data_IF_033794827527
#
_entry.id   IF_033794827527
#
_cell.length_a   1.000
_cell.length_b   1.000
_cell.length_c   1.000
_cell.angle_alpha   90.00
_cell.angle_beta   90.00
_cell.angle_gamma   90.00
#
_symmetry.space_group_name_H-M   'P 1'
#
loop_
_entity.id
_entity.type
_entity.pdbx_description
1 polymer ?
#
# COMPACT_ATOMS: atom_id res chain seq x y z
N UNK A 1 3.27 -23.36 39.80
CA UNK A 1 3.02 -24.42 38.51
C UNK A 1 4.31 -24.08 37.74
N UNK A 2 4.84 -25.05 37.49
CA UNK A 2 6.72 -24.53 36.16
C UNK A 2 6.10 -25.86 35.16
N UNK A 3 6.14 -25.43 34.01
CA UNK A 3 5.70 -25.73 32.31
C UNK A 3 7.07 -26.50 31.68
N UNK A 4 6.96 -27.96 31.95
CA UNK A 4 7.74 -28.45 31.01
C UNK A 4 7.72 -28.59 29.78
N UNK A 5 8.64 -27.88 28.94
CA UNK A 5 8.37 -28.40 27.29
C UNK A 5 9.29 -29.85 27.00
N UNK A 6 8.63 -30.70 26.54
CA UNK A 6 9.43 -32.17 26.00
C UNK A 6 9.07 -32.11 24.14
N UNK A 7 10.60 -31.86 24.07
CA UNK A 7 10.70 -32.05 21.88
C UNK A 7 9.86 -32.97 21.39
N UNK A 8 10.59 -34.49 22.69
CA UNK A 8 10.93 -35.66 21.53
C UNK A 8 9.45 -36.22 21.98
N UNK A 9 8.13 -35.32 22.38
CA UNK A 9 7.07 -35.81 22.03
C UNK A 9 6.40 -35.63 21.07
N UNK A 10 6.03 -36.33 20.05
CA UNK A 10 5.36 -35.75 18.82
C UNK A 10 4.18 -36.30 18.88
N UNK A 11 2.76 -35.10 18.32
CA UNK A 11 1.74 -35.69 18.32
C UNK A 11 1.16 -35.09 16.94
N UNK A 12 0.79 -36.11 16.34
CA UNK A 12 0.07 -35.81 14.67
C UNK A 12 -0.77 -35.01 14.58
N UNK A 13 -1.15 -33.90 13.87
CA UNK A 13 -1.94 -33.13 14.05
C UNK A 13 -2.15 -32.50 12.21
N UNK A 14 -3.82 -32.99 12.16
CA UNK A 14 -3.73 -32.21 10.21
C UNK A 14 -3.47 -30.69 10.38
N UNK A 15 -3.20 -31.05 9.10
CA UNK A 15 -2.85 -29.54 8.69
C UNK A 15 -4.19 -28.95 7.89
N UNK A 16 -4.17 -27.61 7.55
CA UNK A 16 -5.65 -27.51 6.60
C UNK A 16 -4.67 -27.92 4.92
N UNK A 17 -6.02 -28.56 4.68
CA UNK A 17 -5.66 -28.89 3.43
C UNK A 17 -5.70 -27.73 2.00
N UNK A 18 -6.37 -26.40 2.32
CA UNK A 18 -6.60 -25.83 1.33
C UNK A 18 -6.78 -24.47 2.06
N UNK A 19 -6.17 -23.24 1.18
CA UNK A 19 -5.35 -22.19 1.82
C UNK A 19 -6.44 -21.21 2.39
N UNK A 20 -7.54 -21.26 2.35
CA UNK A 20 -8.70 -20.26 2.84
C UNK A 20 -8.77 -21.06 4.33
N UNK A 21 -8.86 -22.15 4.94
CA UNK A 21 -8.69 -22.79 6.28
C UNK A 21 -7.20 -22.40 6.85
N UNK A 22 -6.21 -22.26 6.16
CA UNK A 22 -4.56 -22.03 6.46
C UNK A 22 -4.71 -20.49 7.19
N UNK A 23 -5.48 -19.78 6.16
CA UNK A 23 -5.99 -17.91 6.49
C UNK A 23 -6.80 -18.00 7.38
N UNK A 24 -8.15 -18.78 7.88
CA UNK A 24 -8.70 -18.98 9.03
C UNK A 24 -8.05 -19.39 10.04
N UNK A 25 -6.96 -20.31 10.29
CA UNK A 25 -6.05 -20.73 11.37
C UNK A 25 -5.33 -19.51 11.68
N UNK A 26 -4.48 -18.97 10.82
CA UNK A 26 -3.68 -18.50 11.05
C UNK A 26 -4.55 -16.92 11.66
N UNK A 27 -5.56 -16.60 11.08
CA UNK A 27 -6.40 -15.17 11.61
C UNK A 27 -7.11 -15.75 12.90
N UNK A 28 -7.38 -16.80 13.59
CA UNK A 28 -7.74 -17.13 14.79
C UNK A 28 -6.33 -16.90 15.51
N UNK A 29 -4.77 -17.66 15.17
CA UNK A 29 -3.85 -17.28 16.20
C UNK A 29 -3.74 -16.28 16.45
N UNK A 30 -3.55 -14.91 15.41
CA UNK A 30 -3.19 -14.01 15.86
C UNK A 30 -3.76 -12.95 16.18
N UNK A 31 -5.49 -12.96 16.25
CA UNK A 31 -6.29 -12.29 16.52
C UNK A 31 -6.52 -13.02 18.10
N UNK A 32 -6.16 -14.04 18.47
CA UNK A 32 -6.34 -14.62 19.93
C UNK A 32 -5.21 -14.46 20.58
N UNK A 33 -3.69 -13.70 20.04
CA UNK A 33 -2.39 -13.41 20.60
C UNK A 33 -2.90 -12.09 20.84
N UNK A 34 -3.29 -11.55 20.28
CA UNK A 34 -3.55 -9.58 20.50
C UNK A 34 -4.54 -9.26 21.43
N UNK A 35 -5.31 -10.49 21.32
CA UNK A 35 -6.45 -10.22 22.76
C UNK A 35 -5.95 -10.15 24.04
N UNK A 36 -5.41 -11.40 23.68
CA UNK A 36 -4.33 -12.10 25.37
C UNK A 36 -3.33 -10.82 25.52
N UNK A 37 -2.38 -10.40 24.67
CA UNK A 37 -1.99 -9.24 24.67
C UNK A 37 -2.79 -8.17 25.51
N UNK A 38 -3.70 -7.03 24.73
CA UNK A 38 -4.44 -6.15 25.41
C UNK A 38 -5.19 -6.78 26.98
N UNK A 39 -5.69 -7.75 27.16
CA UNK A 39 -6.18 -8.09 28.43
C UNK A 39 -5.06 -8.56 29.70
N UNK A 40 -3.90 -9.50 29.20
CA UNK A 40 -2.73 -9.58 30.21
C UNK A 40 -1.91 -8.88 30.30
N UNK A 41 -1.49 -7.94 29.16
CA UNK A 41 -0.01 -7.90 29.12
C UNK A 41 0.76 -6.76 30.48
N UNK A 42 -0.55 -5.99 30.42
CA UNK A 42 -0.21 -4.86 31.09
C UNK A 42 -0.74 -5.80 32.81
N UNK A 43 -0.53 -6.69 33.03
CA UNK A 43 -0.88 -7.07 34.33
C UNK A 43 0.26 -7.63 34.44
N UNK A 44 0.54 -8.95 33.49
CA UNK A 44 1.77 -9.71 33.62
C UNK A 44 3.17 -8.59 33.94
N UNK A 45 2.97 -7.51 33.18
CA UNK A 45 4.58 -6.42 33.20
C UNK A 45 4.51 -6.05 34.72
N UNK A 46 3.36 -5.40 35.07
CA UNK A 46 3.21 -4.60 36.36
C UNK A 46 2.65 -5.32 37.61
N UNK A 47 2.10 -5.96 37.62
CA UNK A 47 1.65 -6.70 38.95
C UNK A 47 1.73 -7.89 39.40
N UNK A 48 2.57 -8.80 38.15
CA UNK A 48 2.37 -10.31 38.40
C UNK A 48 4.00 -9.96 39.19
N UNK A 49 4.40 -10.67 39.93
CA UNK A 49 5.61 -11.69 40.36
C UNK A 49 6.27 -12.75 39.47
N UNK A 50 6.72 -12.73 38.45
CA UNK A 50 7.00 -13.52 37.91
C UNK A 50 8.67 -12.54 37.46
N UNK A 51 9.17 -13.98 36.99
CA UNK A 51 10.98 -13.50 36.79
C UNK A 51 10.69 -12.49 35.28
N UNK A 52 11.87 -11.68 34.97
CA UNK A 52 12.02 -10.84 34.25
C UNK A 52 12.15 -11.42 32.78
N UNK A 53 12.76 -12.52 32.70
CA UNK A 53 12.89 -13.66 31.20
C UNK A 53 11.37 -13.76 31.14
N UNK A 54 10.72 -14.61 32.30
CA UNK A 54 9.41 -14.67 31.70
C UNK A 54 8.48 -13.16 31.02
N UNK A 55 8.98 -12.40 31.96
CA UNK A 55 7.79 -11.08 31.14
C UNK A 55 8.48 -11.07 29.85
N UNK A 56 9.28 -11.05 29.16
CA UNK A 56 9.94 -10.55 27.68
C UNK A 56 9.67 -11.89 27.46
N UNK A 57 9.48 -13.12 27.30
CA UNK A 57 8.96 -14.05 26.63
C UNK A 57 7.36 -13.58 26.73
N UNK A 58 6.75 -13.47 27.24
CA UNK A 58 5.33 -13.19 27.18
C UNK A 58 4.87 -12.17 26.17
N UNK A 59 5.81 -11.19 26.41
CA UNK A 59 5.57 -9.92 25.47
C UNK A 59 5.78 -10.29 23.95
N UNK A 60 6.94 -10.87 24.22
CA UNK A 60 7.56 -11.48 22.31
C UNK A 60 5.84 -12.23 21.72
N UNK A 61 5.51 -13.38 22.65
CA UNK A 61 4.89 -14.21 21.74
C UNK A 61 3.86 -13.63 21.80
N UNK A 62 3.27 -12.92 23.08
CA UNK A 62 1.52 -11.69 23.16
C UNK A 62 1.78 -11.06 21.45
N UNK A 63 2.72 -10.35 21.43
CA UNK A 63 2.93 -9.20 20.21
C UNK A 63 3.23 -9.91 18.88
N UNK A 64 3.86 -11.09 18.57
CA UNK A 64 4.57 -11.33 17.74
C UNK A 64 4.21 -11.00 16.11
N UNK A 65 2.47 -10.85 16.07
CA UNK A 65 1.63 -10.80 15.01
C UNK A 65 1.67 -9.25 14.80
N UNK A 66 1.99 -8.37 15.90
CA UNK A 66 2.47 -6.77 15.41
C UNK A 66 3.37 -6.69 14.09
N UNK A 67 4.04 -7.47 13.93
CA UNK A 67 4.80 -7.31 13.15
C UNK A 67 4.32 -7.54 11.30
N UNK A 68 3.19 -8.03 11.12
CA UNK A 68 2.67 -7.92 9.91
C UNK A 68 1.79 -6.56 9.61
N UNK A 69 1.00 -6.19 10.72
CA UNK A 69 0.57 -4.65 10.30
C UNK A 69 1.80 -3.34 9.76
N UNK A 70 3.02 -4.16 10.92
CA UNK A 70 4.38 -3.15 10.25
C UNK A 70 4.78 -3.30 8.84
N UNK A 71 5.02 -4.58 8.57
CA UNK A 71 5.23 -5.36 7.48
C UNK A 71 4.51 -4.22 6.21
N UNK A 72 3.09 -4.61 6.44
CA UNK A 72 2.10 -4.00 5.23
C UNK A 72 2.61 -2.51 4.87
N UNK A 73 2.68 -1.45 6.32
CA UNK A 73 2.71 0.15 6.30
C UNK A 73 3.98 0.18 5.70
N UNK A 74 5.28 -1.11 6.06
CA UNK A 74 6.58 -0.55 5.19
C UNK A 74 6.40 -0.59 3.57
N UNK A 75 5.78 -1.83 3.29
CA UNK A 75 5.21 -2.20 1.85
C UNK A 75 4.80 -1.06 1.45
N UNK A 76 3.17 -0.72 2.12
CA UNK A 76 2.69 0.16 1.43
C UNK A 76 3.51 1.95 1.61
N UNK A 77 4.18 2.51 2.43
CA UNK A 77 4.95 3.66 2.65
C UNK A 77 6.37 3.70 1.91
N UNK A 78 7.22 2.63 1.14
CA UNK A 78 8.63 2.38 0.15
C UNK A 78 8.24 2.99 -1.02
N UNK A 79 7.31 2.56 -2.02
CA UNK A 79 6.97 2.92 -3.36
C UNK A 79 6.83 4.66 -2.84
N UNK A 80 5.95 5.40 -2.12
CA UNK A 80 5.42 6.23 -2.32
C UNK A 80 6.96 7.33 -1.55
N UNK A 81 7.49 6.96 -0.95
CA UNK A 81 8.89 7.34 -0.77
C UNK A 81 9.48 7.87 -1.54
N UNK A 82 9.60 6.44 -2.64
CA UNK A 82 10.64 6.62 -4.13
C UNK A 82 10.40 6.77 -4.92
N UNK A 83 9.06 7.29 -4.87
CA UNK A 83 8.11 7.90 -5.85
C UNK A 83 8.14 9.45 -5.47
N UNK A 84 8.59 10.09 -4.26
CA UNK A 84 8.85 10.99 -4.03
C UNK A 84 10.06 11.69 -4.16
N UNK A 85 10.96 11.06 -4.56
CA UNK A 85 12.52 11.37 -4.36
C UNK A 85 13.03 11.34 -3.24
N UNK A 86 12.54 11.25 -2.11
CA UNK A 86 12.61 11.70 -0.80
C UNK A 86 14.72 10.96 -1.00
N UNK A 87 15.28 11.82 -0.19
CA UNK A 87 16.53 11.11 -0.17
C UNK A 87 16.78 10.47 0.86
N UNK A 88 16.84 8.98 0.73
CA UNK A 88 16.51 7.87 1.91
C UNK A 88 18.67 7.21 1.78
N UNK A 89 19.02 8.23 1.41
CA UNK A 89 20.38 7.84 1.82
C UNK A 89 21.39 8.78 2.42
N UNK A 90 20.49 9.16 3.58
CA UNK A 90 21.37 10.27 4.50
C UNK A 90 22.59 9.64 4.68
N UNK A 91 23.14 8.49 4.07
CA UNK A 91 24.36 7.90 4.18
C UNK A 91 24.19 6.68 3.20
N UNK A 92 25.13 6.63 2.00
CA UNK A 92 25.26 5.75 1.34
C UNK A 92 25.00 4.26 1.34
N UNK A 93 26.26 3.69 2.90
CA UNK A 93 25.88 2.49 2.67
C UNK A 93 24.71 1.77 3.69
N UNK A 94 23.95 2.68 4.43
CA UNK A 94 23.01 2.33 5.32
C UNK A 94 21.60 1.19 4.88
N UNK A 95 21.40 1.47 3.16
CA UNK A 95 20.55 0.30 2.95
C UNK A 95 21.07 -1.06 2.67
N UNK A 96 22.50 -1.00 2.43
CA UNK A 96 23.21 -2.11 1.96
C UNK A 96 23.22 -3.00 3.50
N UNK A 97 23.42 -2.23 4.63
CA UNK A 97 23.41 -2.64 6.07
C UNK A 97 22.09 -3.60 6.23
N UNK A 98 21.04 -2.21 5.77
CA UNK A 98 19.82 -2.87 6.65
C UNK A 98 19.42 -4.35 5.80
N UNK A 99 19.80 -4.45 4.32
CA UNK A 99 19.79 -5.65 3.34
C UNK A 99 20.13 -6.90 4.20
N UNK A 100 21.54 -6.56 4.88
CA UNK A 100 22.36 -7.63 5.26
C UNK A 100 22.04 -7.88 6.74
N UNK A 101 21.77 -7.41 7.61
CA UNK A 101 20.95 -7.13 9.05
C UNK A 101 19.72 -8.16 8.24
N UNK A 102 18.43 -7.49 7.12
CA UNK A 102 17.69 -8.70 7.09
C UNK A 102 17.85 -10.20 6.96
N UNK A 103 18.15 -9.95 6.29
CA UNK A 103 19.25 -11.02 5.46
C UNK A 103 19.38 -12.09 6.96
N UNK A 104 20.67 -11.52 7.57
CA UNK A 104 21.31 -11.85 8.49
C UNK A 104 19.99 -12.80 10.17
N UNK A 105 19.37 -11.34 10.42
CA UNK A 105 18.10 -11.87 11.35
C UNK A 105 17.18 -12.43 10.61
N UNK A 106 16.76 -12.49 9.49
CA UNK A 106 15.67 -13.63 9.23
C UNK A 106 15.72 -14.18 8.50
N UNK A 107 15.68 -14.77 7.47
CA UNK A 107 16.39 -16.12 6.88
C UNK A 107 17.66 -16.78 7.19
N UNK A 108 18.77 -16.26 7.94
CA UNK A 108 20.23 -16.52 8.44
C UNK A 108 19.72 -17.29 9.81
N UNK A 109 19.47 -16.53 10.60
CA UNK A 109 18.70 -16.75 12.14
C UNK A 109 18.15 -18.13 12.05
N UNK A 110 16.79 -18.03 10.64
CA UNK A 110 16.24 -19.52 10.42
C UNK A 110 17.00 -21.11 10.06
N UNK A 111 18.00 -20.25 9.40
CA UNK A 111 18.94 -21.27 8.90
C UNK A 111 19.81 -22.11 10.13
N UNK A 112 20.51 -21.33 11.26
CA UNK A 112 21.01 -21.78 12.56
C UNK A 112 19.95 -22.39 12.93
N UNK A 113 18.48 -22.30 12.78
CA UNK A 113 17.59 -23.06 14.46
C UNK A 113 17.66 -23.92 13.90
N UNK A 114 17.28 -23.99 12.04
CA UNK A 114 16.94 -25.61 11.38
C UNK A 114 18.03 -26.05 11.60
N UNK A 115 19.44 -25.87 11.75
CA UNK A 115 20.54 -26.77 11.58
C UNK A 115 20.70 -27.49 13.12
N UNK A 116 20.66 -26.63 14.04
CA UNK A 116 19.98 -27.40 15.23
C UNK A 116 19.20 -28.38 15.52
N UNK A 117 17.83 -28.06 14.86
CA UNK A 117 16.85 -29.35 15.28
C UNK A 117 16.80 -30.40 14.45
N UNK A 118 17.38 -30.23 13.08
CA UNK A 118 17.00 -30.97 11.95
C UNK A 118 18.42 -32.23 11.75
N UNK A 119 19.56 -31.29 12.27
CA UNK A 119 21.19 -32.26 11.95
C UNK A 119 21.28 -32.56 10.31
N UNK A 120 21.18 -33.71 10.76
CA UNK A 120 21.50 -34.15 9.23
C UNK A 120 20.48 -34.25 7.94
N UNK A 121 19.16 -33.92 8.39
CA UNK A 121 18.34 -33.11 7.05
C UNK A 121 17.91 -31.63 7.21
N UNK A 122 18.90 -31.28 7.64
CA UNK A 122 18.95 -29.10 7.11
C UNK A 122 18.72 -29.10 6.66
N UNK A 123 19.69 -29.50 5.59
CA UNK A 123 19.68 -28.92 3.85
C UNK A 123 18.56 -28.99 3.21
N UNK A 124 17.92 -30.02 3.31
CA UNK A 124 16.73 -30.88 2.88
C UNK A 124 15.60 -29.56 3.37
N UNK A 125 15.28 -29.36 4.52
CA UNK A 125 14.57 -28.13 5.31
C UNK A 125 14.88 -26.95 5.01
N UNK A 126 15.82 -26.63 4.73
CA UNK A 126 16.26 -25.38 4.33
C UNK A 126 16.15 -24.75 2.51
N UNK A 127 15.40 -26.02 1.72
CA UNK A 127 15.03 -25.53 0.17
C UNK A 127 13.85 -25.22 0.74
N UNK A 128 13.17 -25.57 2.08
CA UNK A 128 11.56 -25.05 2.28
C UNK A 128 11.44 -23.69 2.60
N UNK A 129 12.97 -22.65 2.92
CA UNK A 129 12.95 -21.90 3.52
C UNK A 129 12.43 -20.54 2.74
N UNK A 130 12.69 -20.33 1.04
CA UNK A 130 12.12 -19.05 0.07
C UNK A 130 10.52 -19.54 0.09
N UNK A 131 10.04 -20.67 -0.28
CA UNK A 131 8.30 -21.02 -0.05
C UNK A 131 8.00 -20.28 1.25
N UNK A 132 8.71 -20.33 2.59
CA UNK A 132 7.88 -20.41 4.21
C UNK A 132 7.89 -18.76 3.66
N UNK A 133 9.27 -17.98 3.28
CA UNK A 133 9.45 -16.54 3.22
C UNK A 133 8.08 -15.70 2.36
N UNK A 134 7.86 -16.79 1.08
CA UNK A 134 6.63 -16.35 0.22
C UNK A 134 5.24 -16.30 1.18
N UNK A 135 5.35 -17.20 1.72
CA UNK A 135 4.01 -17.71 2.45
C UNK A 135 3.52 -16.91 3.44
N UNK A 136 4.58 -16.21 4.16
CA UNK A 136 4.92 -15.59 5.41
C UNK A 136 4.72 -14.41 5.27
N UNK A 137 4.87 -13.83 3.86
CA UNK A 137 4.84 -12.50 3.07
C UNK A 137 3.29 -12.10 2.78
N UNK A 138 2.77 -13.27 2.05
CA UNK A 138 1.51 -13.23 1.52
C UNK A 138 0.58 -13.39 2.49
N UNK A 139 0.46 -13.89 3.72
CA UNK A 139 -0.08 -13.85 5.19
C UNK A 139 -0.17 -12.87 6.03
N UNK A 140 0.44 -11.41 5.36
CA UNK A 140 0.55 -10.42 6.19
C UNK A 140 -1.28 -9.42 5.79
N UNK A 141 -1.26 -9.43 4.94
CA UNK A 141 -3.01 -9.24 4.83
C UNK A 141 -3.66 -9.34 5.78
N UNK A 142 -4.17 -11.06 5.56
CA UNK A 142 -5.39 -11.30 6.67
C UNK A 142 -4.55 -11.47 8.15
N UNK A 143 -3.40 -11.51 8.19
CA UNK A 143 -3.08 -11.42 9.60
C UNK A 143 -2.87 -9.99 10.33
N UNK A 144 -3.28 -9.05 9.20
CA UNK A 144 -3.08 -7.55 9.98
C UNK A 144 -4.66 -7.24 9.91
N UNK A 145 -5.24 -7.57 9.24
CA UNK A 145 -6.90 -7.44 9.60
C UNK A 145 -6.66 -8.47 10.44
N UNK A 146 -6.49 -9.33 10.89
CA UNK A 146 -6.35 -10.51 12.43
C UNK A 146 -6.21 -9.39 13.33
N UNK A 147 -5.34 -8.47 13.28
CA UNK A 147 -4.50 -7.40 14.41
C UNK A 147 -5.68 -6.34 15.00
N UNK A 148 -6.57 -6.11 13.54
CA UNK A 148 -7.01 -4.70 13.47
C UNK A 148 -8.32 -5.47 13.98
N UNK A 149 -8.28 -6.25 13.83
CA UNK A 149 -10.44 -7.04 14.56
C UNK A 149 -9.88 -6.96 15.86
N UNK A 150 -8.81 -7.79 16.43
CA UNK A 150 -8.46 -8.05 17.45
C UNK A 150 -8.68 -6.57 17.90
N UNK A 151 -7.66 -5.63 17.98
CA UNK A 151 -7.87 -4.17 18.97
C UNK A 151 -9.13 -3.59 18.70
N UNK A 152 -9.72 -3.41 17.51
CA UNK A 152 -11.22 -2.33 17.44
C UNK A 152 -12.54 -3.20 17.08
N UNK A 153 -11.95 -4.75 16.98
CA UNK A 153 -13.59 -5.71 16.59
C UNK A 153 -14.12 -6.03 18.28
N UNK A 154 -15.37 -5.88 18.02
CA UNK A 154 -16.70 -6.16 18.82
C UNK A 154 -16.35 -7.51 19.25
N UNK A 155 -17.15 -8.46 20.14
CA UNK A 155 -17.45 -9.65 20.37
C UNK A 155 -17.57 -10.54 19.20
N UNK A 156 -16.36 -11.20 18.14
CA UNK A 156 -16.51 -11.72 17.15
C UNK A 156 -16.76 -13.20 17.10
N UNK A 157 -17.40 -13.79 16.13
CA UNK A 157 -17.77 -15.03 16.04
C UNK A 157 -16.63 -15.63 15.97
N UNK A 158 -16.58 -17.16 16.35
CA UNK A 158 -15.39 -18.02 16.13
C UNK A 158 -15.81 -18.90 15.09
N UNK A 159 -15.29 -18.30 13.74
CA UNK A 159 -14.92 -19.13 12.53
C UNK A 159 -14.00 -20.24 12.88
N UNK A 160 -14.46 -21.31 12.89
CA UNK A 160 -13.78 -22.75 13.03
C UNK A 160 -13.03 -22.98 11.32
N UNK A 161 -11.92 -23.53 11.44
CA UNK A 161 -11.35 -24.58 10.43
C UNK A 161 -11.80 -25.50 10.19
N UNK A 162 -11.76 -25.78 9.17
CA UNK A 162 -12.32 -27.15 9.06
C UNK A 162 -11.40 -28.13 8.97
N UNK A 163 -11.66 -29.08 9.62
CA UNK A 163 -10.79 -30.26 9.41
C UNK A 163 -11.44 -31.55 8.15
N UNK A 164 -10.59 -32.19 7.65
CA UNK A 164 -11.47 -33.06 7.01
C UNK A 164 -10.88 -34.71 7.27
N UNK A 165 -9.82 -35.26 7.82
CA UNK A 165 -9.46 -36.17 8.09
C UNK A 165 -8.96 -36.99 7.03
N UNK A 166 -7.79 -36.23 6.34
CA UNK A 166 -7.25 -36.84 5.03
C UNK A 166 -6.53 -37.76 5.35
N UNK A 167 -6.37 -38.92 5.17
CA UNK A 167 -5.45 -39.87 5.88
C UNK A 167 -4.59 -40.40 4.46
N UNK A 168 -5.43 -40.33 3.54
CA UNK A 168 -4.24 -41.23 2.45
C UNK A 168 -4.42 -40.02 1.17
N UNK A 169 -3.34 -40.15 0.68
CA UNK A 169 -2.81 -39.60 -1.29
C UNK A 169 -3.96 -39.56 -2.20
N UNK A 170 -4.96 -40.14 -2.15
CA UNK A 170 -6.36 -39.88 -2.80
C UNK A 170 -7.35 -39.52 -2.26
N UNK A 171 -7.51 -39.03 -0.92
CA UNK A 171 -8.53 -38.33 -0.16
C UNK A 171 -8.40 -37.19 -0.83
N UNK A 172 -9.48 -36.44 -1.08
CA UNK A 172 -10.05 -35.02 -1.49
C UNK A 172 -10.75 -34.77 -0.86
N UNK A 173 -10.31 -33.55 -0.46
CA UNK A 173 -11.23 -31.99 0.46
C UNK A 173 -12.49 -31.61 -0.58
N UNK A 174 -12.21 -31.48 -1.82
CA UNK A 174 -13.07 -30.77 -2.50
C UNK A 174 -14.87 -31.73 -2.55
N UNK A 175 -14.47 -32.79 -2.49
CA UNK A 175 -15.73 -33.01 -2.40
C UNK A 175 -16.63 -33.00 -0.73
N UNK A 176 -16.09 -32.17 0.36
CA UNK A 176 -16.48 -32.73 1.47
C UNK A 176 -17.42 -31.55 1.83
N UNK A 177 -18.33 -31.96 2.73
CA UNK A 177 -19.51 -30.22 3.64
C UNK A 177 -19.06 -28.90 3.76
N UNK A 178 -17.96 -29.21 4.56
CA UNK A 178 -17.11 -27.86 4.74
C UNK A 178 -16.18 -27.43 3.91
N UNK A 179 -16.02 -26.86 2.92
CA UNK A 179 -15.63 -25.80 1.37
C UNK A 179 -16.24 -24.30 2.01
N UNK A 180 -14.93 -23.96 2.28
CA UNK A 180 -14.81 -22.46 2.17
C UNK A 180 -14.98 -21.43 0.86
N UNK A 181 -16.34 -20.93 0.81
CA UNK A 181 -16.48 -20.00 -0.11
C UNK A 181 -15.30 -18.79 -0.15
N UNK A 182 -14.98 -18.38 -1.52
CA UNK A 182 -14.22 -17.30 -1.62
C UNK A 182 -14.23 -15.75 -0.34
N UNK A 183 -13.13 -15.69 -0.02
CA UNK A 183 -12.15 -14.86 0.90
C UNK A 183 -12.75 -13.41 0.85
N UNK A 184 -13.26 -12.30 1.32
CA UNK A 184 -12.77 -11.03 0.63
C UNK A 184 -11.51 -10.74 0.79
N UNK A 185 -10.54 -10.82 1.73
CA UNK A 185 -9.66 -10.89 1.84
C UNK A 185 -8.72 -11.37 0.64
N UNK A 186 -9.14 -11.94 -0.02
CA UNK A 186 -8.30 -12.29 -1.49
C UNK A 186 -8.67 -11.21 -2.72
N UNK A 187 -9.51 -9.91 -2.24
CA UNK A 187 -9.41 -8.99 -3.08
C UNK A 187 -8.31 -8.18 -2.69
N UNK A 188 -8.10 -7.81 -1.39
CA UNK A 188 -6.57 -7.45 -0.85
C UNK A 188 -5.42 -7.33 -1.33
N UNK A 189 -5.67 -8.67 -1.14
CA UNK A 189 -4.24 -9.30 -1.64
C UNK A 189 -3.42 -9.29 -2.64
N UNK A 190 -4.62 -9.20 -3.88
CA UNK A 190 -4.65 -8.95 -5.22
C UNK A 190 -4.28 -7.30 -5.37
N UNK A 191 -4.94 -6.82 -4.52
CA UNK A 191 -4.48 -4.79 -4.67
C UNK A 191 -3.06 -4.77 -4.34
N UNK A 192 -2.86 -5.53 -3.19
CA UNK A 192 -1.58 -5.36 -2.69
C UNK A 192 -0.48 -5.82 -3.81
N UNK A 193 -0.85 -6.66 -4.41
CA UNK A 193 0.32 -7.66 -5.27
C UNK A 193 0.67 -6.54 -6.54
N UNK A 194 -0.49 -6.28 -6.72
CA UNK A 194 -0.79 -4.90 -8.07
C UNK A 194 0.16 -3.95 -7.67
N UNK A 195 -0.26 -3.54 -6.29
CA UNK A 195 0.78 -2.36 -5.99
C UNK A 195 2.08 -2.91 -5.74
N UNK A 196 2.51 -3.75 -5.27
CA UNK A 196 3.63 -4.10 -5.02
C UNK A 196 4.24 -4.24 -6.50
N UNK A 197 3.72 -4.48 -7.58
CA UNK A 197 4.21 -4.34 -8.94
C UNK A 197 4.19 -2.93 -9.33
N UNK A 198 3.51 -2.08 -8.82
CA UNK A 198 3.77 -0.77 -9.35
C UNK A 198 5.09 -0.38 -8.44
N UNK A 199 5.31 -0.52 -7.63
CA UNK A 199 6.70 -0.55 -6.71
C UNK A 199 8.16 -0.69 -7.02
N UNK A 200 7.59 -1.78 -7.66
CA UNK A 200 9.24 -2.66 -8.52
C UNK A 200 9.29 -1.48 -9.14
N UNK A 201 8.18 -1.18 -10.69
CA UNK A 201 8.77 -0.21 -11.31
C UNK A 201 9.19 1.38 -11.01
N UNK A 202 8.13 1.58 -9.81
CA UNK A 202 9.26 3.09 -8.96
C UNK A 202 10.29 3.04 -8.75
N UNK A 203 10.67 1.50 -8.08
CA UNK A 203 12.13 1.80 -7.97
C UNK A 203 13.01 1.51 -8.66
N UNK A 204 12.76 1.01 -9.60
CA UNK A 204 13.56 0.79 -11.33
C UNK A 204 13.34 2.08 -11.48
N UNK A 205 12.80 2.55 -11.71
CA UNK A 205 13.08 4.19 -12.64
C UNK A 205 13.15 5.63 -11.55
N UNK A 206 13.05 5.61 -10.45
CA UNK A 206 13.74 6.06 -9.17
C UNK A 206 14.88 5.92 -8.86
N UNK A 207 15.88 5.29 -9.52
CA UNK A 207 17.13 4.82 -9.66
C UNK A 207 17.45 4.54 -8.37
N UNK A 208 16.37 3.21 -7.85
CA UNK A 208 16.59 2.69 -6.34
C UNK A 208 16.47 1.21 -6.66
N UNK A 209 17.34 0.25 -7.42
CA UNK A 209 16.91 -1.33 -7.58
C UNK A 209 17.41 -2.31 -6.16
N UNK A 210 17.41 -1.39 -5.27
CA UNK A 210 18.62 -2.07 -4.04
C UNK A 210 16.81 -2.47 -3.32
N UNK A 211 15.72 -1.94 -3.57
CA UNK A 211 14.47 -2.54 -2.95
C UNK A 211 13.53 -3.29 -3.73
N UNK A 212 14.10 -3.69 -4.82
CA UNK A 212 13.04 -4.36 -5.87
C UNK A 212 13.17 -5.69 -5.26
N UNK A 213 14.19 -6.53 -4.44
CA UNK A 213 14.04 -7.88 -3.88
C UNK A 213 13.13 -7.68 -2.81
N UNK A 214 12.76 -6.81 -2.09
CA UNK A 214 11.85 -6.89 -0.36
C UNK A 214 10.58 -6.49 -0.93
N UNK A 215 10.50 -5.55 -1.70
CA UNK A 215 9.27 -5.69 -3.10
C UNK A 215 8.66 -6.94 -3.65
N UNK A 216 9.90 -7.59 -4.46
CA UNK A 216 8.94 -8.56 -5.28
C UNK A 216 8.80 -9.55 -4.20
N UNK A 217 9.26 -9.79 -2.67
CA UNK A 217 9.27 -10.53 -2.12
C UNK A 217 7.63 -10.89 -1.85
N UNK A 218 7.32 -9.49 -1.00
CA UNK A 218 6.05 -9.58 -1.13
C UNK A 218 5.26 -9.62 -1.89
N UNK A 219 5.19 -9.17 -3.37
CA UNK A 219 3.75 -9.15 -3.89
C UNK A 219 4.13 -9.99 -4.51
N UNK A 220 5.24 -11.56 -4.46
CA UNK A 220 4.85 -12.49 -4.96
C UNK A 220 4.06 -13.32 -4.07
N UNK A 221 4.55 -13.03 -2.87
CA UNK A 221 3.84 -13.76 -1.74
C UNK A 221 1.98 -13.27 -1.10
N UNK A 222 2.07 -11.96 -2.17
CA UNK A 222 0.12 -11.70 -2.35
C UNK A 222 -0.48 -12.63 -3.27
N UNK A 223 0.25 -12.25 -4.53
CA UNK A 223 -0.63 -13.13 -5.90
C UNK A 223 -0.36 -15.08 -5.72
N UNK A 224 0.83 -15.15 -4.54
CA UNK A 224 0.45 -16.75 -4.59
C UNK A 224 -0.46 -17.20 -3.59
N UNK A 225 -0.92 -16.31 -2.46
CA UNK A 225 -1.73 -16.56 -1.93
C UNK A 225 -3.04 -16.31 -2.16
N UNK A 226 -3.38 -15.10 -3.30
CA UNK A 226 -4.77 -14.84 -3.67
C UNK A 226 -4.76 -16.06 -4.71
N UNK A 227 -4.08 -16.82 -5.55
CA UNK A 227 -3.72 -17.40 -6.84
C UNK A 227 -4.67 -18.51 -5.64
N UNK A 228 -3.58 -18.98 -4.38
CA UNK A 228 -4.16 -20.41 -3.81
C UNK A 228 -5.47 -20.49 -3.11
N UNK A 229 -5.91 -19.07 -2.47
CA UNK A 229 -7.44 -18.85 -2.53
C UNK A 229 -8.53 -18.68 -3.48
N UNK A 230 -8.28 -18.12 -4.98
CA UNK A 230 -8.79 -18.81 -5.84
C UNK A 230 -8.97 -20.19 -6.29
N UNK A 231 -8.05 -20.82 -6.90
CA UNK A 231 -8.26 -22.01 -7.08
C UNK A 231 -8.50 -22.78 -6.03
N UNK A 232 -8.33 -22.45 -5.24
CA UNK A 232 -9.00 -23.53 -3.84
C UNK A 232 -10.95 -23.20 -3.77
N UNK A 233 -11.03 -21.74 -3.90
CA UNK A 233 -12.67 -21.54 -4.12
C UNK A 233 -13.08 -22.22 -5.17
N UNK A 234 -14.13 -23.55 -4.38
CA UNK A 234 -14.95 -23.92 -5.61
C UNK A 234 -16.64 -23.11 -5.23
N UNK A 235 -17.15 -22.82 -6.39
CA UNK A 235 -18.63 -22.55 -6.25
C UNK A 235 -19.45 -23.60 -6.66
N UNK A 236 -19.37 -24.26 -5.52
CA UNK A 236 -20.54 -25.54 -5.68
C UNK A 236 -21.55 -24.88 -5.24
N UNK A 237 -22.59 -24.36 -6.28
CA UNK A 237 -23.68 -24.34 -5.78
C UNK A 237 -24.40 -25.65 -4.67
N UNK A 238 -24.70 -25.11 -3.25
CA UNK A 238 -25.40 -26.04 -2.42
C UNK A 238 -26.44 -27.24 -2.94
N UNK A 239 -25.83 -28.56 -3.27
CA UNK A 239 -26.86 -29.66 -3.92
C UNK A 239 -27.52 -29.86 -2.74
N UNK A 240 -27.21 -30.03 -1.50
CA UNK A 240 -28.12 -29.66 0.14
C UNK A 240 -28.62 -28.07 -0.40
N UNK A 241 -29.24 -27.64 -0.69
CA UNK A 241 -30.30 -26.88 0.19
C UNK A 241 -31.37 -27.58 0.03
N UNK A 242 -31.76 -28.32 1.21
CA UNK A 242 -33.73 -28.66 1.10
C UNK A 242 -34.15 -26.98 0.96
N UNK A 243 -35.53 -27.38 0.11
CA UNK A 243 -36.13 -26.22 -0.79
C UNK A 243 -36.49 -25.41 0.11
N UNK A 244 -35.61 -24.74 0.29
CA UNK A 244 -35.65 -23.15 1.61
C UNK A 244 -36.08 -22.50 0.61
N UNK A 245 -37.26 -21.98 1.09
CA UNK A 245 -38.13 -20.83 0.18
C UNK A 245 -37.48 -19.82 1.05
N UNK A 246 -36.67 -19.06 0.40
CA UNK A 246 -36.29 -17.51 0.58
C UNK A 246 -36.91 -17.06 1.48
N UNK A 247 -37.76 -16.25 2.58
CA UNK A 247 -38.40 -15.61 2.76
C UNK A 247 -38.13 -13.97 2.09
N UNK A 248 -39.11 -13.01 1.59
CA UNK A 248 -39.15 -11.79 1.24
C UNK A 248 -37.45 -11.17 1.30
N UNK A 249 -37.33 -10.93 3.09
CA UNK A 249 -36.39 -10.52 3.45
C UNK A 249 -35.04 -10.96 2.92
N UNK A 250 -34.87 -12.13 2.77
CA UNK A 250 -33.63 -12.87 2.19
C UNK A 250 -33.44 -12.55 1.09
N UNK A 251 -34.65 -12.46 0.22
CA UNK A 251 -34.59 -12.40 -1.21
C UNK A 251 -34.07 -10.61 -1.74
N UNK A 252 -34.41 -10.01 -0.65
CA UNK A 252 -34.26 -8.85 -0.96
C UNK A 252 -32.68 -8.52 -0.35
N UNK A 253 -32.43 -8.41 0.74
CA UNK A 253 -30.86 -8.95 0.99
C UNK A 253 -30.19 -9.53 0.39
N UNK A 254 -30.40 -10.43 -0.43
CA UNK A 254 -29.22 -11.10 -1.26
C UNK A 254 -29.37 -9.97 -2.66
N UNK A 255 -30.54 -9.22 -3.38
CA UNK A 255 -30.39 -8.76 -3.93
C UNK A 255 -29.63 -7.20 -3.61
N UNK A 256 -29.69 -6.83 -2.22
CA UNK A 256 -28.96 -5.48 -2.04
C UNK A 256 -27.84 -5.79 -1.75
N UNK A 257 -27.08 -7.00 -1.46
CA UNK A 257 -25.67 -7.80 -1.42
C UNK A 257 -24.79 -7.56 -2.36
N UNK A 258 -25.64 -8.32 -3.71
CA UNK A 258 -25.24 -7.88 -4.58
C UNK A 258 -25.28 -6.75 -5.69
N UNK A 259 -26.07 -5.74 -5.37
CA UNK A 259 -25.80 -4.35 -5.90
C UNK A 259 -24.78 -4.16 -4.53
N UNK A 260 -24.81 -4.15 -3.41
CA UNK A 260 -23.92 -3.39 -3.42
C UNK A 260 -22.22 -3.87 -3.54
N UNK A 261 -22.26 -5.02 -3.77
CA UNK A 261 -20.96 -5.73 -4.53
C UNK A 261 -20.77 -4.91 -5.88
N UNK A 262 -21.80 -5.05 -6.64
CA UNK A 262 -22.07 -4.37 -8.18
C UNK A 262 -21.53 -2.62 -7.53
N UNK A 263 -22.03 -2.30 -6.56
CA UNK A 263 -21.61 -0.78 -6.73
C UNK A 263 -20.27 -0.15 -5.87
N UNK A 264 -19.73 -1.36 -4.96
CA UNK A 264 -18.37 -1.06 -4.55
C UNK A 264 -17.53 -1.38 -6.01
N UNK A 265 -17.55 -1.94 -6.85
CA UNK A 265 -16.73 -1.96 -7.92
C UNK A 265 -16.81 -0.90 -8.83
N UNK A 266 -18.29 -0.43 -8.83
CA UNK A 266 -18.76 0.63 -9.58
C UNK A 266 -17.91 1.79 -9.34
N UNK A 267 -17.56 1.63 -7.76
CA UNK A 267 -16.81 2.82 -6.51
C UNK A 267 -15.52 3.38 -7.38
N UNK A 268 -14.73 1.69 -7.57
CA UNK A 268 -13.17 1.55 -7.69
C UNK A 268 -13.21 1.91 -9.12
N UNK A 269 -13.96 1.39 -10.09
CA UNK A 269 -13.73 2.01 -11.21
C UNK A 269 -13.98 3.24 -11.57
N UNK A 270 -14.84 4.55 -11.31
CA UNK A 270 -14.83 5.72 -11.07
C UNK A 270 -13.66 6.19 -10.67
N UNK A 271 -13.33 5.78 -8.98
CA UNK A 271 -12.66 6.36 -8.77
C UNK A 271 -10.85 6.27 -9.44
N UNK A 272 -10.89 4.88 -10.10
CA UNK A 272 -9.57 4.74 -11.05
C UNK A 272 -9.84 5.93 -12.13
N UNK A 273 -11.23 6.17 -13.28
CA UNK A 273 -10.84 7.20 -14.26
C UNK A 273 -10.59 8.51 -13.24
N UNK A 274 -11.21 8.48 -12.05
CA UNK A 274 -11.21 10.38 -11.00
C UNK A 274 -9.74 10.78 -11.37
N UNK A 275 -8.75 9.11 -10.93
CA UNK A 275 -7.64 9.59 -10.60
C UNK A 275 -6.68 9.77 -11.88
N UNK A 276 -6.80 9.21 -12.94
CA UNK A 276 -6.23 9.64 -14.23
C UNK A 276 -6.74 10.70 -14.85
N UNK A 277 -7.94 10.92 -14.49
CA UNK A 277 -8.29 12.70 -15.25
C UNK A 277 -7.64 13.60 -14.20
N UNK A 278 -8.07 13.37 -12.68
CA UNK A 278 -6.77 14.00 -12.23
C UNK A 278 -5.59 14.18 -12.27
N UNK A 279 -4.62 13.33 -12.56
CA UNK A 279 -3.52 13.37 -13.03
C UNK A 279 -3.36 14.11 -14.06
N UNK A 280 -3.97 14.04 -15.38
CA UNK A 280 -4.13 14.49 -16.28
C UNK A 280 -4.33 15.84 -15.92
N UNK A 281 -4.87 16.86 -15.89
CA UNK A 281 -5.68 18.36 -15.42
C UNK A 281 -4.26 18.40 -14.45
N UNK A 282 -4.13 18.38 -13.23
CA UNK A 282 -3.57 18.95 -12.49
C UNK A 282 -1.84 19.07 -12.57
N UNK A 283 -1.51 17.49 -12.58
CA UNK A 283 -0.29 17.03 -12.68
C UNK A 283 0.84 16.59 -13.55
N UNK A 284 -0.22 16.02 -14.31
CA UNK A 284 0.83 15.86 -15.69
C UNK A 284 1.48 17.44 -16.73
N UNK A 285 0.89 18.76 -16.70
CA UNK A 285 1.45 19.53 -16.80
C UNK A 285 2.63 20.27 -15.88
N UNK A 286 2.87 19.70 -14.86
CA UNK A 286 4.07 20.12 -13.91
C UNK A 286 4.82 18.96 -14.78
N UNK A 287 4.80 18.10 -14.89
CA UNK A 287 6.00 17.13 -15.34
C UNK A 287 6.23 17.45 -16.62
N UNK A 288 5.30 17.99 -17.61
CA UNK A 288 5.56 18.56 -18.42
C UNK A 288 6.54 19.90 -19.27
N UNK A 289 6.07 20.54 -18.08
CA UNK A 289 7.34 21.82 -17.86
C UNK A 289 8.34 21.36 -17.15
N UNK A 290 8.71 20.64 -16.30
CA UNK A 290 9.71 19.69 -16.10
C UNK A 290 10.76 19.22 -17.38
N UNK A 291 10.19 18.65 -18.32
CA UNK A 291 10.75 18.00 -19.32
C UNK A 291 11.33 19.51 -20.19
N UNK A 292 10.27 20.34 -20.16
CA UNK A 292 10.74 21.57 -21.05
C UNK A 292 12.07 22.92 -20.43
N UNK A 293 12.04 22.42 -19.14
CA UNK A 293 12.92 23.06 -18.69
C UNK A 293 14.43 22.41 -18.98
N UNK A 294 14.16 21.29 -18.77
CA UNK A 294 15.17 19.95 -19.18
C UNK A 294 15.71 20.57 -20.99
N UNK A 295 14.65 20.43 -21.61
CA UNK A 295 14.67 21.00 -22.69
C UNK A 295 16.02 22.24 -22.96
N UNK A 296 15.50 23.01 -22.50
CA UNK A 296 15.57 24.44 -22.28
C UNK A 296 17.49 24.32 -21.71
N UNK A 297 17.99 23.50 -20.56
CA UNK A 297 19.49 23.45 -20.05
C UNK A 297 20.03 22.47 -20.93
N UNK A 298 19.41 21.96 -22.06
CA UNK A 298 19.88 20.87 -23.06
C UNK A 298 20.31 21.58 -24.38
N UNK A 299 19.51 23.08 -25.01
CA UNK A 299 19.81 23.32 -25.86
C UNK A 299 20.70 24.38 -26.05
N UNK A 300 21.23 25.15 -27.22
CA UNK A 300 22.02 26.33 -27.77
C UNK A 300 21.30 27.02 -28.13
N UNK A 301 20.25 26.43 -29.04
CA UNK A 301 19.38 27.35 -29.98
C UNK A 301 18.69 27.97 -29.48
N UNK A 302 18.52 29.74 -29.72
CA UNK A 302 17.38 30.35 -29.19
C UNK A 302 15.98 30.18 -29.70
N UNK A 303 16.12 29.77 -31.43
CA UNK A 303 14.43 29.10 -31.40
C UNK A 303 13.79 28.11 -30.49
N UNK A 304 14.78 27.10 -30.20
CA UNK A 304 14.35 25.97 -29.68
C UNK A 304 14.24 26.34 -27.94
N UNK A 305 14.92 27.46 -27.30
CA UNK A 305 14.78 27.92 -26.27
C UNK A 305 13.08 28.60 -26.31
N UNK A 306 13.17 29.38 -27.35
CA UNK A 306 11.91 30.21 -27.30
C UNK A 306 10.25 29.15 -27.20
N UNK A 307 10.53 28.18 -28.13
CA UNK A 307 9.43 27.13 -28.26
C UNK A 307 9.13 26.18 -26.47
N UNK A 308 10.07 26.05 -26.64
CA UNK A 308 9.84 25.63 -25.04
C UNK A 308 9.42 26.54 -23.65
N UNK A 309 10.04 27.66 -23.75
CA UNK A 309 9.45 28.62 -22.55
C UNK A 309 7.80 28.78 -23.43
N UNK A 310 7.74 28.60 -24.52
CA UNK A 310 6.13 29.17 -24.87
C UNK A 310 4.79 28.07 -24.59
N UNK A 311 5.91 26.85 -24.68
CA UNK A 311 5.17 25.36 -24.19
C UNK A 311 4.89 25.27 -22.46
N UNK A 312 5.76 26.00 -21.72
CA UNK A 312 5.53 26.07 -20.33
C UNK A 312 4.81 27.27 -19.93
N UNK A 313 4.34 28.24 -20.66
CA UNK A 313 3.50 29.51 -20.60
C UNK A 313 2.16 29.09 -20.52
N UNK A 314 1.80 27.86 -21.82
CA UNK A 314 0.75 27.32 -21.71
C UNK A 314 0.61 26.07 -20.84
N UNK A 315 1.25 25.56 -20.36
CA UNK A 315 1.22 24.83 -19.22
C UNK A 315 0.71 25.41 -17.52
N UNK A 316 1.50 26.70 -17.24
CA UNK A 316 1.21 27.47 -16.35
C UNK A 316 -0.07 27.89 -16.19
N UNK A 317 -0.35 28.66 -17.65
CA UNK A 317 -1.94 28.76 -17.96
C UNK A 317 -3.29 27.78 -17.08
N UNK A 318 -3.15 27.15 -17.55
CA UNK A 318 -3.40 25.32 -16.97
C UNK A 318 -3.55 25.33 -15.97
N UNK A 319 -2.51 25.66 -14.94
CA UNK A 319 -2.10 24.94 -13.75
C UNK A 319 -3.05 26.13 -12.56
N UNK A 320 -2.43 27.69 -13.11
CA UNK A 320 -3.01 28.54 -12.66
C UNK A 320 -4.53 28.59 -12.48
N UNK A 321 -5.28 27.85 -12.73
CA UNK A 321 -6.39 27.81 -13.14
C UNK A 321 -7.12 27.40 -11.54
N UNK A 322 -6.54 26.23 -11.66
CA UNK A 322 -7.31 25.12 -10.60
C UNK A 322 -6.52 25.24 -9.14
N UNK A 323 -5.24 26.17 -9.28
CA UNK A 323 -4.95 26.33 -7.97
C UNK A 323 -5.57 27.61 -6.65
N UNK A 324 -5.61 27.49 -5.68
CA UNK A 324 -5.83 28.47 -4.56
C UNK A 324 -5.35 29.75 -4.59
N UNK A 325 -5.95 31.11 -5.11
CA UNK A 325 -5.46 32.18 -4.82
C UNK A 325 -5.63 33.39 -3.68
N UNK A 326 -3.95 33.94 -3.59
CA UNK A 326 -4.54 34.44 -2.37
C UNK A 326 -4.64 37.05 -2.99
N UNK A 327 -5.72 36.80 -2.59
CA UNK A 327 -5.78 38.09 -2.83
C UNK A 327 -5.86 39.51 -1.93
N UNK A 328 -5.07 40.20 -2.37
CA UNK A 328 -5.55 41.38 -1.67
C UNK A 328 -6.56 42.22 -1.12
N UNK A 329 -6.94 42.81 -0.16
CA UNK A 329 -7.63 43.64 0.25
C UNK A 329 -8.31 44.62 -0.98
N UNK A 330 -7.57 44.74 -2.00
CA UNK A 330 -8.41 45.65 -3.41
C UNK A 330 -8.44 44.62 -4.39
N UNK A 331 -8.86 43.22 -4.51
CA UNK A 331 -8.86 42.42 -4.94
C UNK A 331 -8.09 41.78 -5.53
N UNK A 332 -6.55 42.22 -6.11
CA UNK A 332 -5.65 42.01 -6.74
C UNK A 332 -4.90 40.47 -6.33
N UNK A 333 -4.57 39.57 -7.46
CA UNK A 333 -4.41 38.16 -6.84
C UNK A 333 -2.37 38.66 -6.10
N UNK A 334 -2.13 38.11 -5.44
CA UNK A 334 -1.11 38.41 -5.04
C UNK A 334 0.14 37.28 -5.17
N UNK A 335 -0.70 35.90 -4.94
CA UNK A 335 -0.05 34.66 -4.96
C UNK A 335 -0.36 33.28 -5.36
N UNK A 336 -0.48 33.08 -6.17
CA UNK A 336 -1.01 31.54 -6.39
C UNK A 336 0.28 30.08 -6.15
N UNK A 337 -0.34 29.49 -5.26
CA UNK A 337 0.46 28.97 -4.48
C UNK A 337 -0.17 27.46 -4.04
N UNK A 338 -0.17 26.16 -4.32
CA UNK A 338 -0.53 24.77 -4.03
C UNK A 338 -0.08 24.82 -2.70
N UNK A 339 0.54 24.83 -2.13
CA UNK A 339 0.91 25.05 -0.41
C UNK A 339 0.13 25.75 0.04
N UNK A 340 -0.73 25.13 0.74
CA UNK A 340 -1.89 26.01 1.95
C UNK A 340 -1.38 25.98 3.19
N UNK A 341 -0.68 25.36 4.27
CA UNK A 341 -0.06 25.69 5.52
C UNK A 341 0.99 26.60 5.60
N UNK A 342 2.01 26.58 4.98
CA UNK A 342 3.14 27.47 5.19
C UNK A 342 3.59 27.53 3.41
N UNK A 343 3.33 28.73 2.65
CA UNK A 343 3.03 28.88 1.30
C UNK A 343 4.67 29.55 1.14
N UNK A 344 5.90 29.23 0.37
CA UNK A 344 7.12 29.92 0.26
C UNK A 344 7.43 30.74 -0.90
N UNK A 345 7.87 31.70 -1.22
CA UNK A 345 8.26 32.63 -2.48
C UNK A 345 8.61 31.41 -3.64
N UNK A 346 9.25 30.51 -3.38
CA UNK A 346 9.89 29.34 -4.35
C UNK A 346 8.38 28.17 -4.68
N UNK A 347 7.48 28.29 -4.04
CA UNK A 347 6.04 27.63 -4.94
C UNK A 347 5.13 28.47 -5.51
N UNK A 348 5.10 29.79 -5.11
CA UNK A 348 4.78 30.63 -5.89
C UNK A 348 4.67 30.79 -7.51
N UNK A 349 3.30 30.19 -7.94
CA UNK A 349 3.29 30.09 -9.93
C UNK A 349 3.07 31.29 -10.46
N UNK A 350 2.71 32.34 -10.01
CA UNK A 350 2.65 33.46 -10.23
C UNK A 350 3.90 34.34 -10.54
N UNK A 351 5.01 34.08 -9.31
CA UNK A 351 6.39 34.40 -9.88
C UNK A 351 6.84 33.64 -10.96
N UNK A 352 7.05 32.61 -10.46
CA UNK A 352 7.58 31.60 -11.62
C UNK A 352 7.12 32.30 -12.99
N UNK A 353 5.77 32.49 -13.11
CA UNK A 353 4.99 32.76 -14.47
C UNK A 353 5.43 34.43 -15.08
N UNK A 354 6.11 35.29 -13.89
CA UNK A 354 6.32 36.55 -14.40
C UNK A 354 8.10 36.13 -14.72
N UNK A 355 8.95 35.21 -14.16
CA UNK A 355 10.28 34.86 -14.32
C UNK A 355 9.94 34.07 -15.83
N UNK A 356 9.27 33.09 -16.19
CA UNK A 356 9.32 33.18 -17.79
C UNK A 356 8.94 33.92 -18.72
N UNK A 357 7.99 34.45 -18.36
CA UNK A 357 7.64 35.88 -19.28
C UNK A 357 9.22 36.84 -19.16
N UNK A 358 10.16 36.95 -18.51
CA UNK A 358 11.08 38.10 -18.09
C UNK A 358 12.07 36.98 -19.46
N UNK A 359 12.28 35.54 -19.04
CA UNK A 359 12.90 34.40 -19.83
C UNK A 359 12.38 34.72 -21.31
N UNK A 360 11.12 35.10 -21.83
CA UNK A 360 10.68 35.38 -22.95
C UNK A 360 11.38 36.47 -23.20
N UNK A 361 11.43 37.88 -23.10
CA UNK A 361 12.08 39.01 -23.34
C UNK A 361 13.55 38.89 -23.36
N UNK A 362 13.91 38.10 -22.35
CA UNK A 362 15.24 37.98 -22.62
C UNK A 362 15.79 36.94 -23.50
N UNK A 363 14.91 36.16 -24.49
CA UNK A 363 15.53 35.15 -25.48
C UNK A 363 15.42 36.10 -26.61
N UNK A 364 14.46 36.60 -26.59
CA UNK A 364 14.18 37.96 -27.82
C UNK A 364 15.21 39.03 -28.20
N UNK A 365 16.07 39.43 -27.20
CA UNK A 365 16.79 40.25 -27.14
C UNK A 365 18.31 39.41 -27.68
N UNK A 366 18.59 37.88 -27.44
CA UNK A 366 19.23 37.15 -27.15
C UNK A 366 19.73 37.01 -28.66
N UNK A 367 18.26 36.65 -29.53
CA UNK A 367 18.46 36.08 -30.72
C UNK A 367 18.85 37.18 -31.28
N UNK A 368 18.62 38.22 -31.74
CA UNK A 368 19.19 39.46 -32.56
C UNK A 368 20.94 39.83 -32.27
N UNK A 369 21.71 39.23 -30.98
CA UNK A 369 22.72 39.49 -30.70
C UNK A 369 23.62 38.41 -31.57
N UNK A 370 24.89 38.48 -32.48
CA UNK A 370 25.40 37.90 -32.63
C UNK A 370 26.18 36.84 -31.19
N UNK A 371 26.51 35.36 -32.29
CA UNK A 371 26.53 33.97 -31.17
C UNK A 371 28.02 34.30 -30.92
N UNK A 372 28.92 35.06 -31.10
CA UNK A 372 30.48 35.30 -30.80
C UNK A 372 30.39 36.33 -29.79
N UNK A 373 29.56 36.83 -29.31
CA UNK A 373 29.71 37.99 -28.17
C UNK A 373 29.63 37.87 -27.13
N UNK A 374 30.26 38.06 -26.06
CA UNK A 374 30.57 37.61 -24.80
C UNK A 374 28.75 38.02 -24.20
N UNK A 375 28.16 39.01 -24.84
CA UNK A 375 27.10 38.98 -23.69
C UNK A 375 25.70 38.44 -24.79
N UNK A 376 25.79 37.39 -25.78
CA UNK A 376 25.50 36.37 -26.23
C UNK A 376 25.61 34.75 -24.80
N UNK A 377 26.89 34.76 -24.86
CA UNK A 377 27.28 33.36 -23.53
C UNK A 377 26.95 33.82 -22.65
N UNK A 378 27.00 35.01 -22.01
CA UNK A 378 25.76 35.43 -20.36
C UNK A 378 24.80 35.21 -20.27
N UNK A 379 24.03 35.88 -21.88
CA UNK A 379 22.38 35.98 -21.53
C UNK A 379 22.02 34.45 -21.97
N UNK A 380 22.46 33.55 -22.38
CA UNK A 380 22.88 32.05 -22.50
C UNK A 380 22.81 31.52 -21.02
N UNK A 381 23.44 32.12 -20.47
CA UNK A 381 24.31 31.11 -19.23
C UNK A 381 22.71 31.69 -18.01
N UNK A 382 22.75 32.77 -17.56
CA UNK A 382 21.57 33.25 -17.31
C UNK A 382 20.00 32.93 -17.44
N UNK A 383 19.91 32.52 -19.14
CA UNK A 383 18.57 31.86 -19.00
C UNK A 383 18.83 29.65 -18.73
N UNK A 384 19.71 29.77 -18.73
CA UNK A 384 19.96 27.93 -18.21
C UNK A 384 20.00 27.91 -16.83
N UNK A 385 20.56 28.78 -16.13
CA UNK A 385 20.74 29.15 -15.00
C UNK A 385 18.83 29.29 -13.84
N UNK A 386 18.19 30.27 -14.92
CA UNK A 386 16.86 30.73 -14.18
C UNK A 386 16.27 29.35 -14.79
N UNK A 387 16.14 28.43 -15.99
CA UNK A 387 15.76 27.17 -16.04
C UNK A 387 15.64 26.18 -14.73
N UNK A 388 17.27 26.21 -14.46
CA UNK A 388 17.40 25.30 -13.46
C UNK A 388 16.45 25.74 -12.01
N UNK A 389 16.69 26.72 -11.74
CA UNK A 389 16.06 27.04 -10.50
C UNK A 389 14.51 27.07 -10.62
N UNK A 390 13.80 27.39 -11.62
CA UNK A 390 12.13 27.44 -12.06
C UNK A 390 11.97 25.95 -11.93
N UNK A 391 12.89 24.52 -12.84
CA UNK A 391 12.47 23.32 -12.63
C UNK A 391 12.30 22.66 -11.05
N UNK A 392 13.52 23.29 -10.17
CA UNK A 392 13.70 23.34 -8.70
C UNK A 392 12.32 23.57 -8.08
N UNK A 393 12.01 24.89 -8.72
CA UNK A 393 10.57 25.00 -7.70
C UNK A 393 9.66 24.74 -8.47
N UNK A 394 9.43 24.19 -9.27
CA UNK A 394 8.22 23.68 -9.82
C UNK A 394 8.07 22.19 -9.19
N UNK A 395 8.88 21.53 -8.86
CA UNK A 395 9.61 20.17 -8.22
C UNK A 395 8.88 20.57 -7.14
N UNK A 396 9.74 21.66 -6.23
CA UNK A 396 8.88 21.50 -4.88
C UNK A 396 7.68 21.70 -4.40
N UNK A 397 6.84 22.00 -5.51
CA UNK A 397 5.53 22.51 -5.53
C UNK A 397 4.88 21.23 -6.21
N UNK A 398 5.23 20.35 -6.72
CA UNK A 398 4.78 19.08 -7.44
C UNK A 398 3.76 18.23 -5.92
N UNK A 399 4.54 17.71 -4.91
CA UNK A 399 4.06 17.57 -3.95
C UNK A 399 2.38 17.57 -3.19
N UNK A 400 2.50 19.02 -2.93
CA UNK A 400 1.19 19.85 -2.85
C UNK A 400 0.03 19.77 -3.72
N UNK A 401 0.66 19.77 -5.32
CA UNK A 401 -0.54 19.98 -6.07
C UNK A 401 -1.10 17.95 -5.99
N UNK A 402 -0.59 17.08 -5.49
CA UNK A 402 -1.03 16.19 -5.58
C UNK A 402 -1.74 15.56 -3.69
N UNK A 403 -1.17 16.45 -2.75
CA UNK A 403 -2.05 16.51 -1.42
C UNK A 403 -2.85 18.03 -1.56
N UNK A 404 -3.46 18.72 -2.64
CA UNK A 404 -4.39 19.80 -2.79
C UNK A 404 -5.37 19.61 -1.37
N UNK A 405 -5.98 20.79 -1.20
CA UNK A 405 -6.78 20.54 0.37
C UNK A 405 -8.67 19.13 -0.91
N UNK A 406 -8.84 20.10 -1.91
CA UNK A 406 -9.81 19.45 -2.83
C UNK A 406 -9.74 17.84 -2.57
N UNK A 407 -8.26 17.32 -3.27
CA UNK A 407 -8.01 16.14 -3.44
C UNK A 407 -7.98 15.05 -2.26
N UNK A 408 -7.51 15.69 -0.86
CA UNK A 408 -7.48 15.20 0.62
C UNK A 408 -9.07 15.59 1.36
N UNK A 409 -10.01 16.16 0.56
CA UNK A 409 -11.41 16.02 0.47
C UNK A 409 -12.16 14.92 -0.15
N UNK A 410 -12.26 14.94 -1.36
CA UNK A 410 -12.48 13.95 -2.16
C UNK A 410 -11.77 12.78 -1.52
N UNK A 411 -10.64 12.22 -1.54
CA UNK A 411 -9.86 11.02 -0.70
C UNK A 411 -10.73 10.84 0.13
N UNK A 412 -10.97 12.01 1.44
CA UNK A 412 -11.69 11.68 2.49
C UNK A 412 -13.24 10.70 2.35
N UNK A 413 -13.71 11.77 1.71
CA UNK A 413 -15.30 11.09 1.20
C UNK A 413 -15.31 9.88 0.08
N UNK A 414 -14.17 9.63 -0.31
CA UNK A 414 -14.37 8.09 -1.11
C UNK A 414 -13.78 7.14 0.13
N UNK A 415 -12.85 7.29 0.94
CA UNK A 415 -12.53 6.75 2.60
C UNK A 415 -13.80 6.52 2.91
N UNK A 416 -15.02 7.22 3.86
CA UNK A 416 -16.03 7.34 4.27
C UNK A 416 -16.98 6.69 3.33
N UNK A 417 -17.08 6.77 2.21
CA UNK A 417 -18.09 6.03 1.82
C UNK A 417 -17.94 4.17 1.33
N UNK A 418 -16.81 4.13 1.06
CA UNK A 418 -16.46 3.02 1.20
C UNK A 418 -16.71 2.35 2.40
N UNK A 419 -16.08 2.88 3.49
CA UNK A 419 -16.06 2.43 5.00
C UNK A 419 -17.92 2.22 5.32
N UNK A 420 -18.83 3.35 5.09
CA UNK A 420 -19.92 3.35 5.15
C UNK A 420 -20.75 1.84 4.10
N UNK A 421 -20.06 2.03 3.24
CA UNK A 421 -20.83 0.94 2.41
C UNK A 421 -20.27 -0.90 3.16
N UNK A 422 -19.11 -0.81 3.97
CA UNK A 422 -18.37 -2.04 4.39
C UNK A 422 -19.62 -2.18 5.57
N UNK A 423 -19.42 -0.85 6.48
CA UNK A 423 -20.56 -1.20 7.81
C UNK A 423 -21.68 -1.09 7.32
N UNK A 424 -22.67 -1.02 6.36
CA UNK A 424 -23.68 -1.26 5.83
C UNK A 424 -23.98 -2.77 5.34
N UNK A 425 -22.69 -3.40 5.06
CA UNK A 425 -22.80 -4.40 4.45
C UNK A 425 -22.84 -5.64 5.93
N UNK A 426 -21.95 -5.34 7.02
CA UNK A 426 -21.59 -5.91 7.95
C UNK A 426 -23.01 -5.71 9.00
N UNK A 427 -23.21 -4.58 9.20
CA UNK A 427 -24.95 -4.90 9.83
C UNK A 427 -26.28 -5.50 9.52
N UNK A 428 -25.99 -5.67 8.00
CA UNK A 428 -27.12 -6.63 7.13
C UNK A 428 -26.73 -8.27 7.69
N UNK A 429 -25.48 -7.86 7.54
CA UNK A 429 -24.64 -9.55 7.92
C UNK A 429 -25.41 -10.11 9.27
N UNK A 430 -24.85 -9.37 10.20
CA UNK A 430 -25.15 -9.09 11.67
C UNK A 430 -26.67 -9.57 11.92
N UNK A 431 -27.76 -8.74 10.89
CA UNK A 431 -29.23 -8.98 11.38
C UNK A 431 -29.46 -10.64 10.87
N UNK A 432 -28.89 -11.22 9.69
CA UNK A 432 -28.73 -12.30 8.99
C UNK A 432 -28.23 -13.52 10.26
N UNK A 433 -27.50 -13.05 10.68
CA UNK A 433 -27.18 -14.28 11.98
C UNK A 433 -28.10 -14.23 13.25
N UNK A 434 -28.55 -12.88 13.54
CA UNK A 434 -29.35 -13.34 14.27
C UNK A 434 -30.80 -13.52 13.97
N UNK A 435 -31.24 -13.00 12.70
CA UNK A 435 -33.02 -13.91 12.21
C UNK A 435 -32.29 -15.80 11.91
N UNK A 436 -31.15 -16.04 11.32
CA UNK A 436 -31.15 -17.89 11.21
C UNK A 436 -30.87 -18.32 12.23
N UNK A 437 -30.66 -17.59 14.06
CA UNK A 437 -30.41 -18.15 15.19
C UNK A 437 -32.11 -18.16 15.61
N UNK A 438 -33.04 -17.12 15.50
CA UNK A 438 -34.13 -16.78 16.19
C UNK A 438 -35.53 -17.83 15.10
N UNK A 439 -35.19 -18.33 14.25
CA UNK A 439 -36.15 -19.39 13.35
C UNK A 439 -37.60 -19.04 13.53
N UNK A 440 -37.28 -17.60 12.93
CA UNK A 440 -38.57 -17.36 12.54
C UNK A 440 -38.56 -16.74 11.02
#
# INVERSE_FOLDING_TARGET
>A
WKCVFLPDIVVDAELPAHMNAAKRQQFRWAKGSIQCAIKLLFDITVKRKVAIEAKFQAFIQLTRHIVYPLMLIQFLALPILLAGQVNLYVVSFLPAITIATYLAMGPGAYIVIMQSMYHKSWKSKAKILPALLVYNAGMSVNNTVAVFDAVFGKKNEFLRTPKYGLITKDDDWKGKAYNLPFSQTTLLEIFFGVYGVLGIFIAIFSNNPVFVPIIGLQAVGFFYIAYMSLSHTQFKRNKSSDNYVMTKNEKMAKIVYKLSMIGIVGIIIFGGFMAVTGYNTDIYPLDRMRGHYDGIIGSSDPASIRAHLMAIQTDLDIVMKNMPQTTNENGEVISVNPVWMFPTDSTNFLRMQNDVTTMLTTIDKISAIPRDSSAYHTGMMDLNDSALQLRINVMDATPYAYVSAPNVAYSAIWIAAILAIFAALKTKKEQFQESDISGV
#
